data_IF_245164466350
#
_entry.id   IF_245164466350
#
_cell.length_a   1.000
_cell.length_b   1.000
_cell.length_c   1.000
_cell.angle_alpha   90.00
_cell.angle_beta   90.00
_cell.angle_gamma   90.00
#
_symmetry.space_group_name_H-M   'P 1'
#
loop_
_entity.id
_entity.type
_entity.pdbx_description
1 polymer ?
#
# COMPACT_ATOMS: atom_id res chain seq x y z
N UNK A 1 -21.98 -2.67 -6.57
CA UNK A 1 -21.72 -1.08 -6.85
C UNK A 1 -20.06 -0.88 -5.31
N UNK A 2 -19.90 -1.34 -4.78
CA UNK A 2 -18.91 -1.47 -3.81
C UNK A 2 -18.05 -1.62 -4.37
N UNK A 3 -17.59 -2.70 -4.81
CA UNK A 3 -16.47 -3.12 -5.78
C UNK A 3 -16.01 -2.12 -6.72
N UNK A 4 -16.39 -1.71 -7.64
CA UNK A 4 -16.67 -0.80 -9.31
C UNK A 4 -15.88 0.57 -8.06
N UNK A 5 -16.14 0.74 -6.81
CA UNK A 5 -15.49 1.96 -6.66
C UNK A 5 -14.22 2.11 -6.10
N UNK A 6 -14.27 0.74 -5.66
CA UNK A 6 -12.42 0.24 -4.97
C UNK A 6 -11.65 0.31 -6.47
N UNK A 7 -12.32 -0.25 -7.28
CA UNK A 7 -11.37 -0.36 -8.69
C UNK A 7 -10.98 0.83 -9.18
N UNK A 8 -12.29 2.11 -9.22
CA UNK A 8 -12.36 3.26 -9.94
C UNK A 8 -11.03 3.79 -9.12
N UNK A 9 -11.35 4.03 -7.91
CA UNK A 9 -10.55 4.91 -7.12
C UNK A 9 -8.88 4.68 -7.03
N UNK A 10 -8.70 3.10 -7.14
CA UNK A 10 -7.27 2.29 -6.93
C UNK A 10 -6.34 3.19 -8.62
N UNK A 11 -7.03 3.24 -9.60
CA UNK A 11 -6.79 3.29 -10.94
C UNK A 11 -6.14 5.18 -10.86
N UNK A 12 -6.70 5.82 -10.42
CA UNK A 12 -7.02 7.34 -9.85
C UNK A 12 -6.04 7.73 -8.62
N UNK A 13 -5.51 6.84 -7.95
CA UNK A 13 -4.59 7.18 -6.64
C UNK A 13 -3.34 7.63 -7.57
N UNK A 14 -2.73 8.67 -6.76
CA UNK A 14 -1.41 9.28 -6.88
C UNK A 14 -0.38 8.34 -6.25
N UNK A 15 0.94 8.07 -6.50
CA UNK A 15 2.19 7.30 -5.99
C UNK A 15 2.10 7.47 -4.15
N UNK A 16 2.00 8.58 -3.33
CA UNK A 16 2.01 8.76 -2.28
C UNK A 16 0.54 7.64 -1.57
N UNK A 17 -0.84 8.12 -2.17
CA UNK A 17 -1.94 7.25 -1.95
C UNK A 17 -1.66 6.04 -1.92
N UNK A 18 -1.10 5.66 -3.15
CA UNK A 18 -0.48 3.80 -3.06
C UNK A 18 0.13 3.25 -2.21
N UNK A 19 1.31 4.34 -1.65
CA UNK A 19 2.74 3.85 -0.45
C UNK A 19 1.40 3.81 0.38
N UNK A 20 0.76 4.70 0.69
CA UNK A 20 0.27 5.00 2.56
C UNK A 20 -0.78 3.59 2.24
N UNK A 21 -1.88 3.33 1.29
CA UNK A 21 -2.45 2.32 1.08
C UNK A 21 -1.63 1.00 1.49
N UNK A 22 -1.00 0.80 0.77
CA UNK A 22 0.03 -0.88 1.06
C UNK A 22 0.72 -0.68 2.48
N UNK A 23 1.06 0.41 2.90
CA UNK A 23 1.83 0.61 4.46
C UNK A 23 0.62 -0.06 4.90
N UNK A 24 -0.65 0.66 4.76
CA UNK A 24 -1.83 0.28 6.21
C UNK A 24 -2.50 -1.23 5.74
N UNK A 25 -2.36 -1.52 4.46
CA UNK A 25 -2.68 -2.82 4.31
C UNK A 25 -1.65 -4.05 5.41
N UNK A 26 -0.41 -3.59 5.27
CA UNK A 26 0.47 -4.45 5.16
C UNK A 26 0.66 -4.90 6.75
N UNK A 27 0.10 -3.04 7.40
CA UNK A 27 -0.23 -3.30 9.11
C UNK A 27 -1.58 -4.15 9.42
N UNK A 28 -2.68 -4.01 8.66
CA UNK A 28 -4.13 -4.71 8.74
C UNK A 28 -3.35 -6.42 9.15
N UNK A 29 -2.33 -6.98 7.69
CA UNK A 29 -2.24 -8.60 8.20
C UNK A 29 -1.22 -8.76 8.93
N UNK A 30 -0.32 -7.93 9.25
CA UNK A 30 0.85 -8.44 9.95
C UNK A 30 0.17 -7.75 11.60
N UNK A 31 -0.81 -7.22 12.15
CA UNK A 31 -1.20 -6.71 13.32
C UNK A 31 0.00 -6.31 14.56
N UNK A 32 1.09 -5.90 13.58
CA UNK A 32 2.11 -5.39 14.47
C UNK A 32 3.25 -4.49 13.90
N UNK A 33 3.46 -3.86 14.19
CA UNK A 33 4.43 -2.92 13.64
C UNK A 33 5.85 -3.34 15.09
N UNK A 34 6.94 -3.90 14.70
CA UNK A 34 8.34 -4.93 15.70
C UNK A 34 8.66 -3.98 16.08
N UNK A 35 9.40 -2.47 15.27
CA UNK A 35 9.83 -1.35 15.71
C UNK A 35 9.41 0.05 15.28
N UNK A 36 9.58 1.14 15.82
CA UNK A 36 9.84 2.37 14.74
C UNK A 36 10.64 2.51 13.65
N UNK A 37 11.44 1.73 13.72
CA UNK A 37 12.86 1.62 12.63
C UNK A 37 12.37 0.74 11.65
N UNK A 38 11.88 -0.57 11.96
CA UNK A 38 11.55 -1.26 10.66
C UNK A 38 10.14 -0.74 9.77
N UNK A 39 9.49 -0.09 10.68
CA UNK A 39 8.21 0.62 9.89
C UNK A 39 8.75 1.83 8.65
N UNK A 40 9.88 2.63 9.21
CA UNK A 40 10.62 3.60 8.60
C UNK A 40 11.52 2.65 6.95
N UNK A 41 11.91 1.48 7.14
CA UNK A 41 12.42 1.09 6.63
C UNK A 41 11.76 0.64 5.13
N UNK A 42 10.32 -0.15 6.02
CA UNK A 42 9.05 -1.00 4.89
C UNK A 42 8.65 0.48 4.09
N UNK A 43 8.85 1.65 4.90
CA UNK A 43 7.98 3.02 4.47
C UNK A 43 9.11 3.48 3.07
N UNK A 44 9.98 3.61 3.61
CA UNK A 44 11.34 3.78 2.03
C UNK A 44 11.25 2.94 1.15
N UNK A 45 11.31 1.44 1.65
CA UNK A 45 11.25 0.75 0.31
C UNK A 45 9.81 0.54 -0.39
N UNK A 46 8.55 0.85 0.27
CA UNK A 46 7.64 1.18 -0.42
C UNK A 46 7.54 2.62 -1.69
N UNK A 47 8.44 3.64 -1.00
CA UNK A 47 8.72 4.97 -1.82
C UNK A 47 10.06 4.78 -3.08
N UNK A 48 10.39 3.75 -2.95
CA UNK A 48 10.96 3.49 -4.03
C UNK A 48 10.58 2.93 -4.77
N UNK A 49 9.32 2.12 -5.24
CA UNK A 49 8.41 1.23 -5.78
C UNK A 49 7.82 2.00 -6.69
N UNK A 50 7.78 1.69 -8.30
CA UNK A 50 7.10 1.94 -9.48
C UNK A 50 5.19 1.60 -8.86
N UNK A 51 4.54 2.59 -9.34
CA UNK A 51 3.22 2.62 -9.61
C UNK A 51 2.69 1.58 -9.26
N UNK A 52 3.07 0.60 -10.67
CA UNK A 52 2.54 -0.52 -10.84
C UNK A 52 3.00 -1.80 -9.94
N UNK A 53 4.22 -1.94 -9.38
CA UNK A 53 4.44 -2.66 -8.14
C UNK A 53 3.49 -2.55 -7.21
N UNK A 54 3.03 -0.95 -6.82
CA UNK A 54 2.38 -0.56 -5.52
C UNK A 54 1.17 -1.57 -5.69
N UNK A 55 0.51 -1.28 -7.01
CA UNK A 55 -0.73 -1.61 -7.32
C UNK A 55 -0.78 -3.26 -7.69
N UNK A 56 0.07 -3.94 -7.74
CA UNK A 56 0.37 -4.98 -8.05
C UNK A 56 -0.11 -5.67 -6.36
N UNK A 57 0.88 -5.02 -4.95
CA UNK A 57 1.02 -5.44 -3.88
C UNK A 57 -0.76 -5.31 -3.21
N UNK A 58 -1.29 -4.14 -3.72
CA UNK A 58 -2.56 -3.99 -3.35
C UNK A 58 -4.03 -5.02 -4.20
N UNK A 59 -3.37 -5.61 -5.10
CA UNK A 59 -4.21 -6.98 -5.85
C UNK A 59 -4.36 -8.48 -5.20
N UNK A 60 -3.19 -8.40 -4.52
CA UNK A 60 -2.71 -9.98 -4.09
C UNK A 60 -4.10 -9.63 -2.60
N UNK A 61 -5.37 -10.10 -3.18
CA UNK A 61 -6.54 -10.25 -1.95
C UNK A 61 -7.74 -11.02 -2.99
#
# INVERSE_FOLDING_TARGET
MVYLYKLVKNNFMNHKELVDQVSANIFKESGKIESRKSWLAMRNYLEQLDDLQLKALLKEK
#
